data_IF_765987608306
#
_entry.id   IF_765987608306
#
_cell.length_a   1.000
_cell.length_b   1.000
_cell.length_c   1.000
_cell.angle_alpha   90.00
_cell.angle_beta   90.00
_cell.angle_gamma   90.00
#
_symmetry.space_group_name_H-M   'P 1'
#
loop_
_entity.id
_entity.type
_entity.pdbx_description
1 polymer ?
#
# COMPACT_ATOMS: atom_id res chain seq x y z
N UNK A 1 -3.79 24.84 32.59
CA UNK A 1 -3.99 23.46 32.29
C UNK A 1 -4.74 22.81 30.79
N UNK A 2 -3.79 23.33 29.98
CA UNK A 2 -4.47 22.93 28.59
C UNK A 2 -3.04 22.25 27.93
N UNK A 3 -3.38 21.12 27.05
CA UNK A 3 -2.09 20.13 26.83
C UNK A 3 -2.04 20.93 25.40
N UNK A 4 -0.74 21.28 25.04
CA UNK A 4 -0.38 21.04 23.87
C UNK A 4 -0.15 19.84 22.53
N UNK A 5 -0.75 19.79 21.80
CA UNK A 5 -0.94 19.02 20.61
C UNK A 5 0.10 19.56 19.43
N UNK A 6 0.91 18.80 19.17
CA UNK A 6 1.89 18.75 18.07
C UNK A 6 1.76 18.37 17.09
N UNK A 7 1.53 18.79 15.70
CA UNK A 7 1.10 18.48 14.53
C UNK A 7 2.71 18.46 13.99
N UNK A 8 3.39 18.09 13.47
CA UNK A 8 4.41 17.60 12.66
C UNK A 8 3.98 17.25 11.07
N UNK A 9 4.24 19.11 10.47
CA UNK A 9 4.25 19.04 9.16
C UNK A 9 5.20 19.10 8.48
N UNK A 10 5.88 18.17 8.16
CA UNK A 10 7.12 17.95 7.61
C UNK A 10 7.32 19.00 5.78
N UNK A 11 7.60 20.41 6.15
CA UNK A 11 7.83 20.99 4.68
C UNK A 11 7.85 22.78 5.09
N UNK A 12 6.97 22.71 6.15
CA UNK A 12 7.06 23.88 6.48
C UNK A 12 7.19 24.25 7.45
N UNK A 13 8.28 25.07 8.37
CA UNK A 13 8.34 25.87 10.15
C UNK A 13 7.03 27.04 9.84
N UNK A 14 5.93 26.06 10.77
CA UNK A 14 5.06 27.46 11.23
C UNK A 14 5.75 27.92 11.87
N UNK A 15 6.37 28.97 12.19
CA UNK A 15 6.24 30.12 13.22
C UNK A 15 5.04 30.96 13.43
N UNK A 16 5.14 31.14 14.85
CA UNK A 16 3.68 32.15 15.52
C UNK A 16 3.75 33.38 14.93
N UNK A 17 2.73 34.06 14.04
CA UNK A 17 2.01 35.44 14.03
C UNK A 17 2.19 35.99 15.14
N UNK A 18 3.11 37.24 15.01
CA UNK A 18 3.02 38.37 16.17
C UNK A 18 3.61 39.39 15.05
N UNK A 19 2.96 40.57 14.65
CA UNK A 19 3.31 41.49 13.74
C UNK A 19 3.66 41.94 12.62
N UNK A 20 2.75 41.91 11.30
CA UNK A 20 3.31 42.25 10.60
C UNK A 20 4.56 42.75 9.67
N UNK A 21 5.40 41.98 8.95
CA UNK A 21 6.58 41.97 8.22
C UNK A 21 7.28 41.01 7.73
N UNK A 22 7.08 40.26 6.64
CA UNK A 22 7.57 39.33 5.99
C UNK A 22 8.92 39.62 6.00
N UNK A 23 9.87 39.16 6.11
CA UNK A 23 11.47 39.04 5.66
C UNK A 23 11.98 37.61 5.47
N UNK A 24 12.18 37.02 4.47
CA UNK A 24 13.06 35.72 3.94
C UNK A 24 14.40 35.74 4.22
N UNK A 25 14.54 34.95 4.70
CA UNK A 25 16.29 34.63 5.12
C UNK A 25 16.58 33.39 4.39
N UNK A 26 16.75 33.25 3.24
CA UNK A 26 17.25 31.80 2.52
C UNK A 26 18.71 31.58 3.02
N UNK A 27 18.78 30.39 3.72
CA UNK A 27 20.10 29.21 3.84
C UNK A 27 19.73 28.22 3.54
N UNK A 28 21.00 27.83 2.45
CA UNK A 28 21.87 26.51 1.76
C UNK A 28 20.85 25.59 1.21
N UNK A 29 21.17 25.92 0.01
CA UNK A 29 20.71 25.31 -1.29
C UNK A 29 21.21 23.88 -1.67
N UNK A 30 20.65 22.85 -0.76
CA UNK A 30 20.68 21.66 -1.12
C UNK A 30 19.72 21.35 -1.49
N UNK A 31 19.56 20.75 -2.80
CA UNK A 31 18.48 20.02 -3.58
C UNK A 31 17.58 19.44 -2.77
N UNK A 32 16.45 19.62 -2.13
CA UNK A 32 15.22 18.41 -1.56
C UNK A 32 15.11 17.82 -2.68
N UNK A 33 15.96 16.32 -2.59
CA UNK A 33 15.45 15.31 -3.47
C UNK A 33 14.30 14.64 -2.88
N UNK A 34 13.08 14.97 -3.55
CA UNK A 34 11.97 14.34 -3.03
C UNK A 34 12.54 12.90 -4.14
N UNK A 35 11.55 11.79 -3.27
CA UNK A 35 11.36 10.46 -3.98
C UNK A 35 10.77 10.47 -5.26
N UNK A 36 10.73 9.80 -6.31
CA UNK A 36 9.69 9.86 -6.97
C UNK A 36 8.60 8.65 -6.71
N UNK A 37 7.86 8.38 -6.23
CA UNK A 37 6.94 7.81 -5.44
C UNK A 37 5.57 7.47 -7.11
N UNK A 38 5.77 6.76 -8.46
CA UNK A 38 5.41 6.58 -9.34
C UNK A 38 5.84 5.62 -10.18
N UNK A 39 5.35 4.93 -11.08
CA UNK A 39 5.38 3.42 -11.97
C UNK A 39 6.62 3.90 -12.83
N UNK A 40 7.26 5.36 -13.05
CA UNK A 40 7.87 5.62 -13.68
C UNK A 40 9.22 5.13 -12.91
N UNK A 41 9.01 5.32 -11.57
CA UNK A 41 10.71 4.53 -10.82
C UNK A 41 10.78 3.46 -10.55
N UNK A 42 12.00 2.92 -11.51
CA UNK A 42 11.92 0.88 -11.44
C UNK A 42 12.36 0.42 -9.90
N UNK A 43 12.95 1.36 -9.16
CA UNK A 43 13.37 0.92 -7.99
C UNK A 43 11.95 1.07 -6.59
N UNK A 44 10.98 1.64 -7.01
CA UNK A 44 9.65 1.80 -6.51
C UNK A 44 8.92 0.48 -6.88
N UNK A 45 8.48 0.74 -7.89
CA UNK A 45 8.23 -0.70 -8.85
C UNK A 45 8.40 -1.99 -8.37
N UNK A 46 9.50 -2.38 -8.07
CA UNK A 46 10.32 -3.53 -7.66
C UNK A 46 10.15 -3.80 -6.28
N UNK A 47 10.23 -2.38 -5.18
CA UNK A 47 9.44 -2.55 -3.78
C UNK A 47 7.91 -2.82 -4.22
N UNK A 48 7.34 -2.59 -4.72
CA UNK A 48 5.92 -2.60 -4.55
C UNK A 48 5.64 -4.39 -5.12
N UNK A 49 6.95 -4.69 -5.82
CA UNK A 49 6.67 -6.25 -5.53
C UNK A 49 6.77 -7.57 -4.82
N UNK A 50 7.12 -6.99 -3.83
CA UNK A 50 8.06 -7.36 -2.44
C UNK A 50 6.26 -7.58 -1.78
N UNK A 51 5.60 -6.28 -1.81
CA UNK A 51 4.89 -6.26 -0.95
C UNK A 51 3.52 -7.66 -0.81
N UNK A 52 4.30 -8.39 -1.34
CA UNK A 52 2.82 -9.63 -1.93
C UNK A 52 3.22 -11.05 -1.04
N UNK A 53 3.11 -10.88 0.09
CA UNK A 53 3.63 -12.16 0.78
C UNK A 53 2.63 -13.93 0.14
N UNK A 54 1.98 -13.75 -0.01
CA UNK A 54 0.82 -14.84 -0.66
C UNK A 54 1.23 -14.73 -2.31
N UNK A 55 2.18 -14.03 -2.59
CA UNK A 55 2.75 -14.32 -3.91
C UNK A 55 3.29 -15.65 -4.48
N UNK A 56 2.67 -16.49 -4.65
CA UNK A 56 3.65 -17.99 -4.70
C UNK A 56 3.23 -18.73 -6.41
N UNK A 57 4.13 -19.22 -6.80
CA UNK A 57 4.13 -20.03 -8.01
C UNK A 57 4.07 -21.57 -7.85
N UNK A 58 3.32 -22.20 -7.62
CA UNK A 58 3.36 -23.83 -7.16
C UNK A 58 4.39 -24.71 -8.39
N UNK A 59 3.98 -24.42 -9.75
CA UNK A 59 5.03 -25.16 -10.64
C UNK A 59 6.40 -25.32 -10.37
N UNK A 60 7.04 -23.80 -10.11
CA UNK A 60 8.07 -23.18 -9.84
C UNK A 60 8.87 -23.69 -8.41
N UNK A 61 8.19 -23.69 -7.71
CA UNK A 61 8.06 -23.91 -5.76
C UNK A 61 8.92 -22.36 -5.60
N UNK A 62 8.37 -21.07 -5.90
CA UNK A 62 9.31 -19.98 -5.24
C UNK A 62 8.14 -19.23 -5.38
N UNK A 63 8.48 -18.28 -4.52
CA UNK A 63 7.53 -16.97 -3.84
C UNK A 63 8.17 -15.52 -4.69
N UNK A 64 7.15 -14.69 -4.97
CA UNK A 64 7.30 -13.48 -5.86
C UNK A 64 8.54 -12.40 -5.39
N UNK A 65 8.88 -12.56 -3.66
CA UNK A 65 10.22 -11.86 -3.58
C UNK A 65 11.47 -12.34 -3.68
N UNK A 66 11.68 -13.67 -3.87
CA UNK A 66 12.34 -14.90 -4.48
C UNK A 66 12.97 -14.27 -6.21
N UNK A 67 11.82 -14.37 -6.75
CA UNK A 67 11.82 -14.30 -8.00
C UNK A 67 11.94 -13.17 -8.55
N UNK A 68 11.81 -11.94 -7.49
CA UNK A 68 12.34 -10.86 -7.72
C UNK A 68 13.37 -9.90 -7.76
N UNK A 69 14.24 -11.25 -6.73
CA UNK A 69 15.42 -10.92 -6.50
C UNK A 69 16.24 -11.49 -7.55
N UNK A 70 15.57 -12.63 -8.16
CA UNK A 70 16.32 -13.63 -8.71
C UNK A 70 16.46 -12.74 -10.64
N UNK A 71 15.45 -12.03 -10.79
CA UNK A 71 15.22 -11.61 -12.18
C UNK A 71 15.68 -10.22 -12.13
N UNK A 72 15.99 -9.57 -11.15
CA UNK A 72 16.16 -8.32 -11.15
C UNK A 72 16.95 -7.33 -10.18
N UNK A 73 17.93 -6.62 -10.62
CA UNK A 73 19.05 -5.78 -9.85
C UNK A 73 17.78 -5.22 -8.53
N UNK A 74 17.85 -5.49 -7.20
CA UNK A 74 17.13 -4.66 -6.16
C UNK A 74 17.42 -3.44 -5.89
N UNK A 75 16.93 -2.74 -5.37
CA UNK A 75 16.94 -1.22 -5.25
C UNK A 75 18.23 -1.58 -4.03
N UNK A 76 19.34 -0.40 -3.90
CA UNK A 76 20.01 0.09 -2.74
C UNK A 76 19.25 -0.02 -1.66
N UNK A 77 20.00 -0.04 -0.77
CA UNK A 77 20.15 -0.15 1.00
C UNK A 77 19.68 0.98 1.24
N UNK A 78 20.23 2.20 0.47
CA UNK A 78 20.07 3.90 0.46
C UNK A 78 19.30 4.20 0.17
N UNK A 79 19.09 3.17 -0.55
CA UNK A 79 17.55 3.98 -1.34
C UNK A 79 16.34 3.47 -0.60
N UNK A 80 16.27 2.14 0.21
CA UNK A 80 15.30 1.54 0.86
C UNK A 80 15.05 2.54 2.11
N UNK A 81 16.54 2.95 2.66
CA UNK A 81 16.38 4.26 4.03
C UNK A 81 15.85 5.29 3.53
N UNK A 82 15.82 5.59 2.75
CA UNK A 82 15.05 6.88 2.07
C UNK A 82 13.44 6.86 2.39
N UNK A 83 13.14 5.73 2.03
CA UNK A 83 11.87 5.18 1.18
C UNK A 83 11.26 5.08 2.14
N UNK A 84 11.91 4.30 3.68
CA UNK A 84 11.15 3.57 4.59
C UNK A 84 11.49 4.10 6.23
N UNK A 85 12.59 4.43 6.20
CA UNK A 85 13.25 5.24 6.90
C UNK A 85 14.27 4.44 7.50
N UNK A 86 15.22 4.58 8.16
CA UNK A 86 16.50 3.66 9.37
C UNK A 86 16.28 2.96 10.23
N UNK A 87 17.02 1.94 10.08
CA UNK A 87 17.54 0.77 11.16
C UNK A 87 18.45 1.22 12.15
N UNK A 88 18.37 0.19 13.62
CA UNK A 88 19.59 0.65 14.43
C UNK A 88 20.45 -0.64 13.92
N UNK A 89 21.68 -1.28 14.85
CA UNK A 89 22.22 -1.82 14.61
C UNK A 89 21.56 -3.15 15.17
N UNK A 90 20.60 -3.26 15.40
CA UNK A 90 20.16 -4.50 15.92
C UNK A 90 18.43 -4.66 14.96
N UNK A 91 18.59 -3.99 13.97
CA UNK A 91 17.40 -3.95 12.77
C UNK A 91 16.62 -3.31 13.14
N UNK A 92 16.48 -2.69 14.29
CA UNK A 92 14.82 -1.99 15.37
C UNK A 92 14.84 -0.76 14.64
N UNK A 93 13.66 0.12 14.07
CA UNK A 93 13.30 1.08 13.76
C UNK A 93 13.83 2.71 14.18
N UNK A 94 14.64 3.50 14.08
CA UNK A 94 14.96 4.64 14.73
C UNK A 94 13.58 5.62 15.01
N UNK A 95 13.48 5.83 16.37
CA UNK A 95 12.67 6.89 16.45
C UNK A 95 13.39 8.33 16.61
N UNK A 96 12.15 9.28 16.00
CA UNK A 96 11.25 9.17 15.09
C UNK A 96 11.37 8.79 13.89
N UNK A 97 10.48 8.08 13.74
CA UNK A 97 10.14 7.19 12.29
C UNK A 97 10.06 8.17 11.18
N UNK A 98 11.17 7.82 10.38
CA UNK A 98 11.60 9.38 8.95
C UNK A 98 11.71 8.90 7.32
N UNK A 99 10.30 7.65 7.39
CA UNK A 99 10.21 7.01 6.19
C UNK A 99 8.85 8.39 5.35
N UNK A 100 8.58 7.46 4.25
CA UNK A 100 7.58 8.14 3.71
C UNK A 100 6.12 7.58 3.73
N UNK A 101 5.29 8.82 3.65
CA UNK A 101 4.05 8.22 3.63
C UNK A 101 3.42 8.98 2.36
N UNK A 102 2.90 7.75 1.43
CA UNK A 102 2.04 7.91 0.38
C UNK A 102 0.80 8.30 0.72
N UNK A 103 -0.17 9.45 0.36
CA UNK A 103 -1.24 10.03 0.64
C UNK A 103 -1.63 10.39 -0.87
N UNK A 104 -2.91 9.57 -0.54
CA UNK A 104 -4.02 10.23 -2.02
C UNK A 104 -5.67 10.24 -1.52
N UNK A 105 -5.98 11.10 -2.10
CA UNK A 105 -7.60 11.18 -1.70
C UNK A 105 -8.17 10.66 -2.79
N UNK A 106 -9.14 9.57 -1.97
CA UNK A 106 -9.85 8.37 -2.71
C UNK A 106 -11.01 9.58 -3.07
N UNK A 107 -11.71 10.00 -2.40
CA UNK A 107 -13.04 11.21 -2.74
C UNK A 107 -12.72 11.87 -1.22
N UNK A 108 -14.24 12.72 -1.39
CA UNK A 108 -13.71 14.01 -0.28
C UNK A 108 -13.70 13.54 1.31
N UNK A 109 -13.98 12.21 1.32
CA UNK A 109 -14.33 11.48 2.46
C UNK A 109 -13.70 10.75 2.97
N UNK A 110 -12.82 10.23 1.98
CA UNK A 110 -11.52 9.15 2.12
C UNK A 110 -10.29 9.59 1.92
N UNK A 111 -9.45 9.64 2.47
CA UNK A 111 -8.21 9.88 2.10
C UNK A 111 -7.50 8.19 2.09
N UNK A 112 -6.65 7.65 1.29
CA UNK A 112 -5.81 6.51 1.72
C UNK A 112 -4.34 6.86 2.24
N UNK A 113 -3.78 5.97 3.22
CA UNK A 113 -2.29 6.12 3.52
C UNK A 113 -1.70 5.17 3.50
N UNK A 114 -0.25 5.03 2.87
CA UNK A 114 0.67 4.10 3.04
C UNK A 114 1.88 4.26 3.42
N UNK A 115 2.53 4.16 4.90
CA UNK A 115 3.45 4.34 5.46
C UNK A 115 4.39 3.42 5.32
N UNK A 116 5.53 3.49 4.51
CA UNK A 116 6.65 2.79 4.11
C UNK A 116 7.31 2.67 5.68
N UNK A 117 7.58 1.65 6.10
CA UNK A 117 8.62 1.03 7.39
C UNK A 117 9.69 0.24 7.23
N UNK A 118 10.59 0.19 7.53
CA UNK A 118 11.73 -0.32 6.88
C UNK A 118 11.67 -2.08 6.69
N UNK A 119 10.29 -2.54 7.49
CA UNK A 119 10.24 -4.23 7.45
C UNK A 119 8.39 -4.41 7.13
N UNK A 120 7.98 -3.43 7.03
CA UNK A 120 6.49 -3.25 6.89
C UNK A 120 5.96 -2.01 5.91
N UNK A 121 4.72 -2.20 5.38
CA UNK A 121 4.10 -1.14 4.67
C UNK A 121 3.07 -0.83 5.11
N UNK A 122 2.30 -0.30 6.06
CA UNK A 122 1.43 -0.17 6.96
C UNK A 122 0.40 0.88 6.32
N UNK A 123 -0.93 0.20 5.99
CA UNK A 123 -2.33 0.99 5.10
C UNK A 123 -3.76 1.71 6.56
N UNK A 124 -3.67 2.38 5.69
CA UNK A 124 -4.92 3.45 6.64
C UNK A 124 -5.76 3.97 5.40
N UNK A 125 -7.50 4.10 5.81
CA UNK A 125 -8.12 5.20 5.38
C UNK A 125 -8.41 5.97 6.32
N UNK A 126 -8.06 7.37 5.99
CA UNK A 126 -8.43 8.39 7.01
C UNK A 126 -7.67 7.89 8.30
N UNK A 127 -7.88 7.72 9.37
CA UNK A 127 -7.07 6.98 11.09
C UNK A 127 -6.98 5.44 10.95
N UNK A 128 -8.31 5.18 10.16
CA UNK A 128 -8.55 4.22 9.93
C UNK A 128 -7.67 2.78 9.44
N UNK A 129 -6.89 1.77 10.30
CA UNK A 129 -5.71 1.28 10.18
C UNK A 129 -6.68 0.25 9.25
N UNK A 130 -5.87 -0.44 7.74
CA UNK A 130 -6.54 -1.61 6.72
C UNK A 130 -5.71 -2.70 6.68
N UNK A 131 -4.33 -3.02 7.48
CA UNK A 131 -3.75 -3.52 7.26
C UNK A 131 -1.94 -3.21 7.28
N UNK A 132 -1.18 -4.63 7.20
CA UNK A 132 0.28 -4.18 7.11
C UNK A 132 0.36 -5.57 6.06
N UNK A 133 1.82 -5.11 5.41
CA UNK A 133 2.90 -6.64 4.89
C UNK A 133 4.12 -7.04 5.57
N UNK A 134 4.35 -6.87 6.94
CA UNK A 134 5.09 -7.22 7.34
C UNK A 134 5.23 -8.84 8.12
N UNK A 135 5.72 -8.58 8.83
CA UNK A 135 5.97 -10.10 8.93
C UNK A 135 5.33 -11.35 10.22
N UNK A 136 4.23 -10.38 10.50
CA UNK A 136 2.85 -10.74 11.03
C UNK A 136 1.46 -9.43 10.40
N UNK A 137 1.97 -9.94 8.98
CA UNK A 137 0.81 -9.35 8.36
C UNK A 137 -0.74 -9.12 8.42
N UNK A 138 -1.21 -8.53 8.09
CA UNK A 138 -2.85 -8.25 7.90
C UNK A 138 -3.31 -7.67 6.91
N UNK A 139 -4.08 -8.91 5.83
CA UNK A 139 -4.12 -8.35 4.43
C UNK A 139 -5.60 -8.77 4.00
N UNK A 140 -5.71 -8.99 2.84
CA UNK A 140 -6.83 -10.10 2.24
C UNK A 140 -7.81 -8.88 2.72
N UNK A 141 -8.46 -7.76 2.64
CA UNK A 141 -9.09 -6.64 3.19
C UNK A 141 -10.27 -6.45 2.36
N UNK A 142 -10.01 -5.53 1.06
CA UNK A 142 -10.72 -5.32 0.23
C UNK A 142 -11.10 -6.49 -0.76
N UNK A 143 -12.71 -6.12 -1.48
CA UNK A 143 -13.62 -7.35 -2.26
C UNK A 143 -12.77 -6.86 -3.80
N UNK A 144 -12.54 -7.85 -4.56
CA UNK A 144 -11.92 -7.38 -5.82
C UNK A 144 -13.30 -6.72 -6.65
N UNK A 145 -14.18 -6.84 -6.64
CA UNK A 145 -15.13 -5.76 -6.94
C UNK A 145 -15.04 -4.03 -6.09
N UNK A 146 -14.58 -3.78 -4.79
CA UNK A 146 -14.95 -3.17 -4.17
C UNK A 146 -13.25 -1.81 -4.35
N UNK A 147 -12.21 -2.91 -4.96
CA UNK A 147 -10.91 -2.44 -5.39
C UNK A 147 -11.51 -1.53 -6.97
N UNK A 148 -11.83 -2.87 -8.13
CA UNK A 148 -12.23 -1.76 -8.86
C UNK A 148 -13.40 -0.66 -8.99
N UNK A 149 -14.08 -0.45 -8.29
CA UNK A 149 -15.09 0.53 -8.14
C UNK A 149 -14.22 1.58 -7.77
N UNK A 150 -13.37 1.83 -6.22
CA UNK A 150 -12.21 2.74 -6.12
C UNK A 150 -11.10 3.54 -6.94
N UNK A 151 -10.74 2.37 -7.98
CA UNK A 151 -10.07 2.53 -9.13
C UNK A 151 -10.88 3.23 -10.43
N UNK A 152 -11.86 2.63 -10.64
CA UNK A 152 -12.47 3.32 -11.99
C UNK A 152 -13.34 4.33 -11.64
N UNK A 153 -13.38 5.51 -10.81
CA UNK A 153 -13.78 6.61 -10.54
C UNK A 153 -12.82 7.62 -10.24
N UNK A 154 -11.14 6.97 -10.48
CA UNK A 154 -10.05 8.32 -10.36
C UNK A 154 -10.53 9.28 -11.65
N UNK A 155 -9.92 10.12 -11.33
CA UNK A 155 -9.65 10.93 -13.29
C UNK A 155 -8.46 10.94 -13.51
N UNK A 156 -7.24 10.45 -13.20
CA UNK A 156 -5.87 10.05 -13.99
C UNK A 156 -6.01 8.63 -13.93
N UNK A 157 -4.56 8.22 -14.45
CA UNK A 157 -4.37 6.91 -14.29
C UNK A 157 -4.19 6.43 -12.77
N UNK A 158 -5.16 5.35 -12.55
CA UNK A 158 -5.26 4.75 -10.96
C UNK A 158 -3.84 3.83 -11.05
N UNK A 159 -3.22 3.42 -11.86
CA UNK A 159 -2.42 2.56 -11.82
C UNK A 159 -1.57 1.98 -10.81
N UNK A 160 -0.94 3.13 -10.38
CA UNK A 160 -0.15 3.42 -9.06
C UNK A 160 -1.29 2.79 -7.83
N UNK A 161 -2.60 3.57 -7.94
CA UNK A 161 -3.11 3.32 -6.59
C UNK A 161 -3.98 2.10 -6.68
N UNK A 162 -4.23 1.41 -7.59
CA UNK A 162 -4.53 -0.42 -8.25
C UNK A 162 -3.10 -1.12 -7.23
N UNK A 163 -1.98 -0.76 -7.76
CA UNK A 163 -0.81 -1.62 -6.72
C UNK A 163 -0.73 -1.07 -5.61
N UNK A 164 -1.26 0.20 -5.11
CA UNK A 164 -0.92 -0.06 -3.30
C UNK A 164 -2.29 -0.50 -2.79
N UNK A 165 -3.40 -0.26 -3.28
CA UNK A 165 -4.58 -1.60 -2.58
C UNK A 165 -4.28 -3.09 -3.05
N UNK A 166 -3.41 -3.29 -3.82
CA UNK A 166 -3.94 -4.58 -4.75
C UNK A 166 -3.18 -6.12 -3.17
N UNK A 167 -2.15 -5.62 -2.53
CA UNK A 167 -1.58 -6.47 -1.63
C UNK A 167 -2.84 -6.68 -0.26
N UNK A 168 -3.94 -5.72 -0.34
CA UNK A 168 -5.37 -5.75 0.53
C UNK A 168 -6.30 -6.27 0.30
N UNK A 169 -6.17 -7.08 -1.19
CA UNK A 169 -7.62 -7.62 -1.88
C UNK A 169 -7.52 -9.01 -2.14
N UNK A 170 -8.66 -8.82 -1.82
CA UNK A 170 -9.21 -10.92 -2.03
C UNK A 170 -10.30 -10.40 -3.09
N UNK A 171 -9.95 -12.08 -3.82
CA UNK A 171 -10.97 -12.03 -5.26
C UNK A 171 -11.25 -13.46 -4.55
N UNK A 172 -12.80 -13.70 -5.37
CA UNK A 172 -12.81 -15.21 -5.35
C UNK A 172 -12.12 -16.08 -6.47
N UNK A 173 -11.88 -17.38 -6.86
CA UNK A 173 -11.64 -18.04 -7.83
C UNK A 173 -12.47 -17.62 -8.96
N UNK A 174 -13.41 -17.03 -9.02
CA UNK A 174 -14.52 -17.07 -10.35
C UNK A 174 -13.77 -16.01 -11.15
N UNK A 175 -13.60 -14.96 -10.28
CA UNK A 175 -12.77 -13.50 -10.58
C UNK A 175 -11.28 -13.88 -11.42
N UNK A 176 -10.41 -15.12 -11.13
CA UNK A 176 -9.00 -15.03 -11.38
C UNK A 176 -8.93 -14.60 -13.07
N UNK A 177 -9.56 -14.94 -13.89
CA UNK A 177 -8.97 -14.40 -15.40
C UNK A 177 -9.09 -13.01 -15.49
N UNK A 178 -10.24 -12.17 -15.04
CA UNK A 178 -10.47 -10.95 -14.26
C UNK A 178 -9.22 -10.19 -13.88
N UNK A 179 -8.99 -10.70 -12.65
CA UNK A 179 -8.03 -10.01 -11.69
C UNK A 179 -6.49 -10.49 -12.46
N UNK A 180 -5.94 -11.71 -12.97
CA UNK A 180 -5.08 -11.64 -14.15
C UNK A 180 -4.91 -10.92 -14.96
N UNK A 181 -6.19 -10.55 -15.51
CA UNK A 181 -6.09 -9.45 -16.42
C UNK A 181 -5.91 -8.12 -16.46
N UNK A 182 -6.28 -7.51 -15.75
CA UNK A 182 -6.45 -6.07 -14.93
C UNK A 182 -4.40 -6.40 -14.46
N UNK A 183 -4.26 -6.95 -13.40
CA UNK A 183 -2.91 -7.17 -13.11
C UNK A 183 -1.95 -6.83 -14.26
N UNK A 184 -2.46 -7.60 -14.96
CA UNK A 184 -1.29 -7.50 -16.09
C UNK A 184 -1.78 -6.59 -17.14
N UNK A 185 -2.88 -5.80 -17.16
CA UNK A 185 -2.75 -4.53 -17.99
C UNK A 185 -2.15 -3.53 -17.25
N UNK A 186 -2.08 -3.30 -15.71
CA UNK A 186 -1.68 -2.59 -14.76
C UNK A 186 0.01 -2.81 -14.93
N UNK A 187 0.49 -3.96 -14.66
CA UNK A 187 2.12 -3.89 -15.03
C UNK A 187 2.66 -3.85 -16.09
N UNK A 188 1.76 -3.00 -17.10
CA UNK A 188 2.38 -2.57 -18.47
C UNK A 188 3.04 -1.56 -18.24
N UNK A 189 2.65 -0.57 -17.16
CA UNK A 189 2.65 0.92 -17.12
C UNK A 189 3.28 1.01 -15.74
N UNK A 190 4.36 0.13 -15.40
CA UNK A 190 5.47 -0.06 -14.98
C UNK A 190 6.45 0.13 -15.69
N UNK A 191 7.61 0.58 -14.75
CA UNK A 191 8.83 0.94 -15.27
C UNK A 191 9.60 -0.55 -15.30
N UNK A 192 9.22 -1.69 -14.68
CA UNK A 192 9.75 -2.75 -14.85
C UNK A 192 9.77 -3.28 -16.34
N UNK A 193 10.68 -3.73 -17.09
CA UNK A 193 11.33 -4.36 -18.51
C UNK A 193 11.80 -5.55 -17.82
N UNK A 194 11.07 -6.53 -18.83
CA UNK A 194 11.84 -7.97 -18.83
C UNK A 194 10.94 -8.58 -19.81
N UNK A 195 11.43 -9.93 -20.39
CA UNK A 195 10.57 -10.97 -21.54
C UNK A 195 9.32 -11.17 -20.99
N UNK A 196 8.94 -11.50 -21.73
CA UNK A 196 7.25 -11.39 -21.66
C UNK A 196 7.08 -12.53 -21.15
N UNK A 197 8.04 -14.01 -20.96
CA UNK A 197 7.93 -14.88 -19.84
C UNK A 197 8.21 -14.56 -18.36
N UNK A 198 9.06 -13.46 -18.10
CA UNK A 198 9.02 -13.20 -16.48
C UNK A 198 7.71 -12.06 -16.47
N UNK A 199 7.41 -11.49 -17.34
CA UNK A 199 6.05 -10.27 -17.19
C UNK A 199 4.92 -11.30 -16.68
N UNK A 200 4.79 -12.14 -17.14
CA UNK A 200 3.78 -13.30 -17.31
C UNK A 200 4.05 -13.96 -15.92
N UNK A 201 4.73 -14.18 -15.47
CA UNK A 201 4.85 -15.06 -14.26
C UNK A 201 4.76 -13.45 -12.88
N UNK A 202 5.59 -12.88 -13.17
CA UNK A 202 5.01 -11.70 -12.22
C UNK A 202 3.50 -11.46 -12.01
N UNK A 203 2.71 -11.42 -13.11
CA UNK A 203 1.51 -11.13 -13.49
C UNK A 203 0.49 -12.72 -12.57
N UNK A 204 1.29 -13.81 -12.82
CA UNK A 204 0.49 -15.00 -11.95
C UNK A 204 0.67 -15.25 -10.27
N UNK A 205 1.93 -14.08 -10.28
CA UNK A 205 2.31 -14.77 -8.78
C UNK A 205 1.39 -13.35 -8.08
N UNK A 206 1.10 -12.17 -8.48
CA UNK A 206 0.34 -11.38 -8.08
C UNK A 206 -1.22 -11.90 -8.04
N UNK A 207 -1.19 -12.52 -9.15
CA UNK A 207 -2.76 -13.25 -9.35
C UNK A 207 -2.94 -14.17 -7.99
N UNK A 208 -2.01 -15.07 -7.83
CA UNK A 208 -1.95 -16.35 -6.92
C UNK A 208 -2.44 -15.75 -5.35
N UNK A 209 -1.81 -14.21 -5.13
CA UNK A 209 -2.06 -13.91 -3.53
C UNK A 209 -3.12 -12.98 -3.87
N UNK A 210 -3.77 -12.48 -4.87
CA UNK A 210 -5.17 -11.78 -4.65
C UNK A 210 -5.75 -13.13 -4.20
N UNK A 211 -6.25 -14.00 -5.17
CA UNK A 211 -7.39 -15.44 -5.20
C UNK A 211 -7.70 -15.77 -3.96
N UNK A 212 -8.45 -16.22 -3.60
CA UNK A 212 -8.44 -18.09 -2.50
C UNK A 212 -9.80 -18.15 -3.50
N UNK A 213 -9.76 -19.74 -2.47
CA UNK A 213 -10.91 -20.60 -2.47
C UNK A 213 -12.36 -20.23 -1.56
N UNK A 214 -11.86 -19.44 -0.60
CA UNK A 214 -12.82 -18.44 0.03
C UNK A 214 -12.75 -17.40 0.24
N UNK A 215 -13.45 -16.36 -0.74
CA UNK A 215 -14.10 -15.10 -0.60
C UNK A 215 -14.69 -14.59 0.54
N UNK A 216 -15.50 -13.43 0.27
CA UNK A 216 -16.26 -12.79 1.45
C UNK A 216 -17.64 -13.10 1.01
N UNK A 217 -17.77 -13.34 2.91
CA UNK A 217 -19.72 -13.72 3.25
C UNK A 217 -20.25 -12.71 3.98
N UNK A 218 -21.87 -11.77 3.37
CA UNK A 218 -22.68 -10.72 3.78
C UNK A 218 -22.59 -11.12 4.95
N UNK A 219 -22.54 -10.35 5.84
CA UNK A 219 -23.53 -10.52 7.58
C UNK A 219 -24.36 -9.30 7.61
N UNK A 220 -25.87 -9.86 7.69
CA UNK A 220 -27.04 -8.93 8.33
C UNK A 220 -26.51 -7.49 9.42
N UNK A 221 -26.61 -6.80 9.06
CA UNK A 221 -26.02 -5.41 10.36
C UNK A 221 -24.61 -5.64 10.43
N UNK A 222 -23.86 -6.43 9.62
CA UNK A 222 -22.63 -6.05 9.88
C UNK A 222 -21.72 -5.68 8.92
N UNK A 223 -21.91 -6.22 7.57
CA UNK A 223 -21.46 -6.15 6.32
C UNK A 223 -20.52 -7.21 5.67
N UNK A 224 -19.29 -6.76 4.76
CA UNK A 224 -18.59 -8.26 4.26
C UNK A 224 -17.38 -8.57 5.14
N UNK A 225 -17.55 -10.07 5.29
CA UNK A 225 -16.63 -10.89 6.39
C UNK A 225 -15.92 -11.82 5.63
N UNK A 226 -14.85 -12.42 5.85
CA UNK A 226 -13.99 -13.54 5.67
C UNK A 226 -13.46 -14.48 7.05
N UNK A 227 -13.00 -15.43 6.13
CA UNK A 227 -12.25 -16.61 7.00
C UNK A 227 -11.08 -16.27 7.27
N UNK A 228 -10.57 -15.34 6.65
CA UNK A 228 -8.81 -15.65 6.54
C UNK A 228 -8.35 -14.77 7.62
N UNK A 229 -7.84 -15.61 8.26
CA UNK A 229 -6.85 -15.38 9.42
C UNK A 229 -6.12 -13.91 9.74
N UNK A 230 -5.67 -13.48 8.21
CA UNK A 230 -4.61 -12.15 8.74
C UNK A 230 -5.52 -11.10 7.51
N UNK A 231 -6.92 -11.27 7.93
CA UNK A 231 -7.92 -9.81 7.95
C UNK A 231 -8.20 -8.91 8.87
N UNK A 232 -8.23 -8.02 8.46
CA UNK A 232 -9.42 -6.91 9.45
C UNK A 232 -10.55 -7.44 9.21
N UNK A 233 -10.73 -7.53 8.26
CA UNK A 233 -12.79 -8.58 7.92
C UNK A 233 -12.78 -9.77 8.10
N UNK A 234 -11.44 -10.21 9.43
CA UNK A 234 -11.81 -11.75 9.73
C UNK A 234 -13.29 -12.14 10.51
N UNK A 235 -13.81 -13.17 10.37
CA UNK A 235 -15.46 -13.17 11.09
C UNK A 235 -15.58 -13.12 12.78
N UNK A 236 -13.69 -13.68 12.80
CA UNK A 236 -13.84 -13.33 14.64
C UNK A 236 -13.43 -12.37 15.25
N UNK A 237 -13.49 -11.22 14.53
CA UNK A 237 -13.32 -9.56 15.06
C UNK A 237 -15.12 -9.45 15.63
N UNK A 238 -14.55 -8.53 16.13
CA UNK A 238 -15.98 -7.97 17.42
C UNK A 238 -16.73 -6.88 15.78
N UNK A 239 -18.00 -6.81 16.12
CA UNK A 239 -19.14 -6.94 15.32
C UNK A 239 -18.89 -4.89 15.12
N UNK A 240 -17.92 -4.43 16.07
CA UNK A 240 -18.15 -3.07 16.56
C UNK A 240 -16.94 -2.51 15.08
N UNK A 241 -15.67 -3.46 15.24
CA UNK A 241 -14.75 -3.24 14.36
C UNK A 241 -15.16 -3.69 13.22
N UNK A 242 -15.72 -4.94 12.83
CA UNK A 242 -16.23 -5.11 11.81
C UNK A 242 -17.10 -4.29 10.80
N UNK A 243 -17.80 -3.21 11.57
CA UNK A 243 -18.94 -1.96 11.34
C UNK A 243 -18.03 -1.00 10.73
N UNK A 244 -17.26 -0.58 11.85
CA UNK A 244 -16.03 0.51 11.17
C UNK A 244 -15.23 0.25 10.27
N UNK A 245 -14.67 -0.80 10.17
CA UNK A 245 -13.73 -1.28 8.53
C UNK A 245 -14.81 -1.26 7.77
N UNK A 246 -16.21 -1.99 7.55
CA UNK A 246 -17.01 -2.11 6.49
C UNK A 246 -17.37 -0.88 6.31
N UNK A 247 -17.85 -0.05 7.32
CA UNK A 247 -18.26 1.81 6.70
C UNK A 247 -17.25 2.65 6.03
N UNK A 248 -16.03 2.45 6.46
CA UNK A 248 -14.90 3.60 6.00
C UNK A 248 -14.60 2.93 4.34
N UNK A 249 -14.96 1.61 4.05
CA UNK A 249 -14.56 0.88 2.50
C UNK A 249 -15.93 1.49 1.77
N UNK A 250 -17.05 1.23 2.93
CA UNK A 250 -18.52 2.00 2.02
C UNK A 250 -18.12 3.10 1.50
N UNK A 251 -17.38 4.10 2.62
CA UNK A 251 -17.32 5.44 1.90
C UNK A 251 -16.36 5.87 0.74
N UNK A 252 -15.22 5.16 0.56
CA UNK A 252 -14.10 4.73 -0.08
C UNK A 252 -15.25 4.22 -1.77
N UNK A 253 -15.71 3.61 -0.89
CA UNK A 253 -16.89 2.80 -2.86
C UNK A 253 -17.99 3.85 -3.26
N UNK A 254 -18.33 4.99 -2.25
CA UNK A 254 -19.55 6.09 -2.80
C UNK A 254 -18.36 7.01 -3.76
#
# INVERSE_FOLDING_TARGET
MFSEYRFQLYGLQMLFCTDHKLSFIWGSTSKIRVMKLDLSNKDFCLFLMTEFPFGSNEEKETMLSDYIVENFQMPSESWFEELAGKTDESGQEVQPWNGYTWMYPINDNVTFYAEFHPNETIYFFNDTYLGNTGGHFHLSLLRWAELKSIVAKQDKDPSLLFFMLLPLTLGDISEQEDIRYEIALHLTKTSIKAEDLIMDDIANFLTSHVVAYQGFEYREGVGFVTQRNHSERNHMHSEEDLRTINDIIGLAVK
#
